data_IF_719068198545
#
_entry.id   IF_719068198545
#
_cell.length_a   1.000
_cell.length_b   1.000
_cell.length_c   1.000
_cell.angle_alpha   90.00
_cell.angle_beta   90.00
_cell.angle_gamma   90.00
#
_symmetry.space_group_name_H-M   'P 1'
#
loop_
_entity.id
_entity.type
_entity.pdbx_description
1 polymer ?
#
# COMPACT_ATOMS: atom_id res chain seq x y z
N UNK A 1 -38.69 -18.87 -21.70
CA UNK A 1 -38.34 -19.00 -20.91
C UNK A 1 -37.05 -20.25 -20.88
N UNK A 2 -36.77 -21.29 -21.88
CA UNK A 2 -36.03 -22.05 -21.75
C UNK A 2 -34.38 -20.91 -22.02
N UNK A 3 -34.32 -20.44 -23.11
CA UNK A 3 -32.92 -19.63 -23.25
C UNK A 3 -32.16 -18.76 -22.04
N UNK A 4 -33.38 -18.24 -21.46
CA UNK A 4 -33.09 -17.65 -19.81
C UNK A 4 -32.28 -18.76 -18.89
N UNK A 5 -33.05 -19.83 -18.73
CA UNK A 5 -32.79 -20.24 -17.89
C UNK A 5 -31.29 -20.98 -18.09
N UNK A 6 -31.20 -21.54 -19.71
CA UNK A 6 -29.80 -21.69 -19.98
C UNK A 6 -28.61 -20.95 -19.98
N UNK A 7 -28.68 -19.67 -20.07
CA UNK A 7 -28.01 -18.47 -20.28
C UNK A 7 -27.36 -18.69 -18.58
N UNK A 8 -28.48 -18.47 -17.62
CA UNK A 8 -27.94 -18.49 -16.09
C UNK A 8 -27.38 -19.72 -15.74
N UNK A 9 -27.91 -20.59 -15.79
CA UNK A 9 -27.05 -21.84 -15.76
C UNK A 9 -25.81 -22.12 -16.35
N UNK A 10 -25.41 -21.80 -17.25
CA UNK A 10 -23.61 -21.31 -17.78
C UNK A 10 -23.04 -20.85 -17.17
N UNK A 11 -23.87 -19.25 -16.92
CA UNK A 11 -22.88 -18.36 -16.19
C UNK A 11 -22.57 -18.84 -14.82
N UNK A 12 -23.57 -19.41 -13.88
CA UNK A 12 -23.37 -20.18 -12.57
C UNK A 12 -22.28 -21.27 -12.50
N UNK A 13 -22.25 -22.12 -13.68
CA UNK A 13 -21.20 -22.77 -14.35
C UNK A 13 -19.61 -22.22 -14.26
N UNK A 14 -19.31 -21.13 -15.11
CA UNK A 14 -18.21 -20.38 -14.96
C UNK A 14 -17.63 -20.10 -13.68
N UNK A 15 -18.70 -19.62 -12.41
CA UNK A 15 -18.40 -19.42 -11.48
C UNK A 15 -17.77 -20.38 -10.42
N UNK A 16 -18.23 -21.66 -10.74
CA UNK A 16 -18.13 -22.96 -10.08
C UNK A 16 -16.41 -23.41 -10.30
N UNK A 17 -15.62 -22.67 -11.57
CA UNK A 17 -14.71 -23.40 -12.32
C UNK A 17 -13.16 -22.91 -11.85
N UNK A 18 -13.38 -21.56 -10.93
CA UNK A 18 -12.23 -20.63 -10.89
C UNK A 18 -11.73 -21.40 -9.16
N UNK A 19 -11.24 -22.28 -8.77
CA UNK A 19 -10.03 -22.66 -8.61
C UNK A 19 -8.85 -23.94 -8.97
N UNK A 20 -8.11 -23.77 -9.90
CA UNK A 20 -7.61 -24.68 -9.78
C UNK A 20 -6.21 -24.18 -10.18
N UNK A 21 -4.92 -23.81 -10.15
CA UNK A 21 -3.73 -23.76 -10.03
C UNK A 21 -2.74 -22.31 -9.08
N UNK A 22 -2.73 -23.13 -8.00
CA UNK A 22 -1.26 -22.65 -7.56
C UNK A 22 -0.90 -23.51 -6.34
N UNK A 23 -0.25 -24.92 -6.43
CA UNK A 23 0.51 -25.77 -5.70
C UNK A 23 1.98 -25.96 -5.92
N UNK A 24 3.24 -25.27 -5.09
CA UNK A 24 4.21 -25.47 -5.04
C UNK A 24 5.08 -24.36 -5.31
N UNK A 25 5.95 -23.74 -4.87
CA UNK A 25 6.90 -24.59 -3.40
C UNK A 25 8.10 -23.44 -2.49
N UNK A 26 7.56 -23.81 -1.33
CA UNK A 26 8.63 -23.34 -0.34
C UNK A 26 10.10 -23.79 -0.49
N UNK A 27 10.84 -23.12 -0.67
CA UNK A 27 11.80 -23.38 -0.42
C UNK A 27 13.32 -21.99 -0.09
N UNK A 28 13.56 -22.41 1.25
CA UNK A 28 14.68 -21.79 1.96
C UNK A 28 15.72 -21.10 1.59
N UNK A 29 16.24 -19.76 2.05
CA UNK A 29 17.38 -19.20 1.44
C UNK A 29 18.73 -19.63 2.05
N UNK A 30 19.75 -19.28 1.59
CA UNK A 30 20.95 -19.25 1.73
C UNK A 30 21.62 -18.04 1.79
N UNK A 31 22.62 -17.22 2.48
CA UNK A 31 22.94 -16.17 2.31
C UNK A 31 24.39 -16.48 1.49
N UNK A 32 24.66 -14.98 0.57
CA UNK A 32 26.23 -15.50 -0.16
C UNK A 32 26.33 -13.93 0.27
N UNK A 33 27.67 -13.73 1.19
CA UNK A 33 28.34 -12.00 0.89
C UNK A 33 28.71 -12.02 -0.02
N UNK A 34 29.19 -10.65 -0.78
CA UNK A 34 30.10 -9.97 -1.16
C UNK A 34 30.26 -8.43 -0.81
N UNK A 35 31.67 -8.38 -0.31
CA UNK A 35 32.25 -6.63 -0.40
C UNK A 35 32.27 -6.46 -1.56
N UNK A 36 31.96 -4.68 -2.15
CA UNK A 36 33.02 -3.84 -2.88
C UNK A 36 32.65 -2.83 -2.71
N UNK A 37 33.66 -1.86 -2.89
CA UNK A 37 33.92 -0.31 -2.61
C UNK A 37 33.79 0.01 -3.69
N UNK A 38 33.63 1.63 -4.36
CA UNK A 38 34.00 2.62 -4.67
C UNK A 38 33.56 2.95 -6.25
N UNK A 39 33.35 4.43 -6.72
CA UNK A 39 33.89 5.45 -6.87
C UNK A 39 33.08 6.96 -6.93
N UNK A 40 33.34 7.69 -6.79
CA UNK A 40 32.20 8.93 -7.30
C UNK A 40 32.49 9.60 -8.00
N UNK A 41 31.55 10.28 -8.89
CA UNK A 41 31.80 11.32 -8.79
C UNK A 41 30.26 12.23 -9.80
N UNK A 42 29.35 13.50 -9.52
CA UNK A 42 28.78 14.76 -10.43
C UNK A 42 27.86 14.46 -10.88
N UNK A 43 26.50 14.91 -11.36
CA UNK A 43 26.40 16.19 -10.74
C UNK A 43 24.97 16.10 -11.19
N UNK A 44 23.90 17.04 -10.50
CA UNK A 44 22.89 18.24 -11.27
C UNK A 44 21.40 18.16 -9.98
N UNK A 45 21.23 19.04 -9.96
CA UNK A 45 19.71 19.30 -8.44
C UNK A 45 19.14 18.53 -8.39
N UNK A 46 19.16 17.35 -7.72
CA UNK A 46 18.44 16.18 -7.45
C UNK A 46 18.10 15.66 -6.18
N UNK A 47 19.51 16.36 -5.59
CA UNK A 47 19.08 15.48 -3.44
C UNK A 47 17.70 15.80 -2.93
N UNK A 48 17.14 14.78 -2.58
CA UNK A 48 15.93 14.74 -2.62
C UNK A 48 16.08 15.47 -0.66
N UNK A 49 14.99 16.36 -0.47
CA UNK A 49 15.31 17.23 0.73
C UNK A 49 15.47 16.13 1.79
N UNK A 50 15.92 16.42 2.84
CA UNK A 50 15.75 14.89 4.12
C UNK A 50 14.32 14.66 4.03
N UNK A 51 13.22 16.05 4.26
CA UNK A 51 11.95 15.04 4.63
C UNK A 51 11.69 14.21 3.51
N UNK A 52 11.74 14.28 2.11
CA UNK A 52 11.84 13.57 1.00
C UNK A 52 12.27 12.25 1.18
N UNK A 53 13.45 12.01 1.55
CA UNK A 53 14.28 10.75 2.17
C UNK A 53 13.64 10.17 2.94
N UNK A 54 13.39 11.14 3.90
CA UNK A 54 12.73 9.73 5.08
C UNK A 54 10.95 9.68 4.62
N UNK A 55 10.18 10.35 3.66
CA UNK A 55 8.96 10.26 2.72
C UNK A 55 9.47 8.86 2.01
N UNK A 56 10.06 9.00 1.06
CA UNK A 56 10.73 7.64 0.42
C UNK A 56 10.85 6.47 1.32
N UNK A 57 11.46 6.65 2.64
CA UNK A 57 12.44 5.56 3.31
C UNK A 57 10.91 4.58 3.69
N UNK A 58 9.78 5.78 4.46
CA UNK A 58 8.34 5.48 5.09
C UNK A 58 7.82 4.63 3.92
N UNK A 59 7.68 4.90 2.81
CA UNK A 59 7.11 4.16 1.45
C UNK A 59 7.40 3.22 1.58
N UNK A 60 8.75 3.17 1.07
CA UNK A 60 9.53 1.81 0.79
C UNK A 60 9.40 0.91 1.94
N UNK A 61 9.23 0.98 3.20
CA UNK A 61 8.94 0.14 4.33
C UNK A 61 7.88 -0.57 4.05
N UNK A 62 6.86 -0.25 3.29
CA UNK A 62 5.14 -1.11 3.32
C UNK A 62 5.28 -1.19 1.94
N UNK A 63 5.84 -0.82 0.81
CA UNK A 63 5.72 -1.23 -0.33
C UNK A 63 6.39 -2.97 -0.85
N UNK A 64 5.83 -3.64 -1.18
CA UNK A 64 6.80 -4.72 -2.27
C UNK A 64 6.62 -4.67 -4.06
N UNK A 65 7.61 -5.70 -4.17
CA UNK A 65 8.01 -5.06 -6.01
C UNK A 65 6.70 -5.47 -6.68
N UNK A 66 5.77 -6.12 -6.37
CA UNK A 66 4.53 -6.45 -7.03
C UNK A 66 3.47 -5.17 -7.15
N UNK A 67 3.72 -4.49 -6.03
CA UNK A 67 3.01 -2.78 -6.13
C UNK A 67 2.91 -2.28 -7.50
N UNK A 68 1.50 -1.75 -7.90
CA UNK A 68 1.46 -0.94 -8.65
C UNK A 68 1.65 0.55 -8.75
N UNK A 69 2.09 1.13 -9.24
CA UNK A 69 2.18 2.59 -9.69
C UNK A 69 1.49 3.03 -8.35
N UNK A 70 -0.39 3.30 -8.55
CA UNK A 70 -1.00 3.86 -7.94
C UNK A 70 -1.04 3.34 -6.81
N UNK A 71 -0.86 1.87 -6.44
CA UNK A 71 -0.90 1.42 -4.73
C UNK A 71 0.44 2.20 -4.41
N UNK A 72 1.37 2.78 -5.05
CA UNK A 72 2.95 3.33 -3.89
C UNK A 72 2.46 4.65 -3.91
N UNK A 73 1.54 5.27 -4.87
CA UNK A 73 0.90 6.65 -4.94
C UNK A 73 -0.30 6.69 -3.44
N UNK A 74 -0.65 5.62 -3.26
CA UNK A 74 -2.05 5.99 -2.36
C UNK A 74 -0.81 5.65 -0.83
N UNK A 75 0.18 4.78 -0.95
CA UNK A 75 1.25 4.74 0.42
C UNK A 75 1.97 6.03 0.40
N UNK A 76 1.65 6.74 -0.25
CA UNK A 76 2.93 7.96 -0.26
C UNK A 76 1.83 9.07 -0.07
N UNK A 77 0.30 9.32 -0.66
CA UNK A 77 -0.26 10.20 -0.35
C UNK A 77 -0.51 10.21 1.48
N UNK A 78 -1.06 8.73 1.49
CA UNK A 78 -0.82 7.84 3.23
C UNK A 78 0.18 8.69 4.35
N UNK A 79 1.39 8.26 3.48
CA UNK A 79 2.47 8.51 4.58
C UNK A 79 2.83 10.15 4.50
N UNK A 80 2.48 10.85 3.26
CA UNK A 80 2.94 12.10 3.87
C UNK A 80 1.95 12.78 4.87
N UNK A 81 0.55 12.48 4.52
CA UNK A 81 -0.26 12.74 5.76
C UNK A 81 0.19 12.75 7.06
N UNK A 82 0.24 11.65 7.41
CA UNK A 82 0.41 10.76 8.71
C UNK A 82 1.49 11.77 9.51
N UNK A 83 2.43 11.39 8.47
CA UNK A 83 4.07 12.26 8.88
C UNK A 83 4.49 13.37 8.89
N UNK A 84 3.73 14.07 8.22
CA UNK A 84 3.36 15.51 8.50
C UNK A 84 2.46 16.18 9.91
N UNK A 85 1.57 15.72 10.44
CA UNK A 85 0.79 15.82 11.14
C UNK A 85 1.33 14.87 12.53
N UNK A 86 1.83 13.68 12.60
CA UNK A 86 2.65 13.54 14.04
C UNK A 86 3.75 12.62 13.55
N UNK A 87 5.23 13.28 13.14
CA UNK A 87 6.18 12.59 12.99
C UNK A 87 6.73 11.89 13.94
N UNK A 88 6.87 12.26 15.09
CA UNK A 88 7.16 11.80 16.21
C UNK A 88 6.25 9.91 16.58
N UNK A 89 4.86 9.32 15.74
CA UNK A 89 4.79 8.51 15.91
C UNK A 89 5.56 7.33 15.13
N UNK A 90 6.64 7.86 14.60
CA UNK A 90 7.47 6.76 13.22
C UNK A 90 8.99 6.93 13.65
N UNK A 91 9.18 5.38 14.40
CA UNK A 91 10.49 5.36 14.53
C UNK A 91 11.23 4.77 13.10
N UNK A 92 12.13 6.14 12.94
CA UNK A 92 12.63 5.97 11.56
C UNK A 92 13.97 5.39 12.18
N UNK A 93 14.40 4.87 13.39
CA UNK A 93 15.60 3.81 13.27
C UNK A 93 15.13 2.33 12.87
N UNK A 94 13.88 2.24 13.05
CA UNK A 94 13.39 0.78 12.86
C UNK A 94 13.28 0.39 11.30
N UNK A 95 13.83 -0.31 10.66
CA UNK A 95 13.87 -0.83 9.44
C UNK A 95 12.22 -1.09 8.76
N UNK A 96 11.44 -1.40 9.52
CA UNK A 96 10.05 -2.10 9.23
C UNK A 96 9.04 -0.43 9.65
N UNK A 97 9.90 0.56 9.76
CA UNK A 97 9.00 1.98 9.80
C UNK A 97 9.49 2.92 9.05
N UNK A 98 10.87 2.75 8.54
CA UNK A 98 11.50 3.32 7.72
C UNK A 98 12.99 2.60 7.24
N UNK A 99 12.67 2.28 5.51
CA UNK A 99 13.59 1.56 4.79
C UNK A 99 14.25 2.59 3.64
N UNK A 100 15.35 2.92 4.19
CA UNK A 100 16.45 4.04 3.17
C UNK A 100 16.74 2.77 2.63
N UNK A 101 16.88 3.53 0.93
CA UNK A 101 18.07 2.52 0.02
C UNK A 101 18.79 2.05 0.04
N UNK A 102 19.95 2.80 0.87
CA UNK A 102 21.16 2.18 1.04
C UNK A 102 21.04 0.97 2.04
N UNK A 103 20.23 0.02 2.45
CA UNK A 103 19.62 -0.46 3.44
C UNK A 103 18.79 -1.33 3.03
N UNK A 104 18.29 -1.12 1.62
CA UNK A 104 16.83 -1.89 0.84
C UNK A 104 17.77 -3.41 0.38
N UNK A 105 16.97 -4.13 0.03
CA UNK A 105 17.41 -5.17 -0.65
C UNK A 105 17.42 -4.87 -2.25
N UNK A 106 17.62 -5.68 -3.06
CA UNK A 106 17.43 -5.29 -4.80
C UNK A 106 16.61 -5.58 -5.29
N UNK A 107 15.10 -6.25 -4.50
CA UNK A 107 13.82 -5.85 -4.72
C UNK A 107 13.51 -4.34 -4.39
N UNK A 108 13.04 -3.97 -3.28
CA UNK A 108 12.85 -2.16 -3.11
C UNK A 108 13.73 -1.55 -3.81
N UNK A 109 15.35 -1.90 -4.02
CA UNK A 109 16.06 -1.16 -5.05
C UNK A 109 15.44 -0.68 -6.69
N UNK A 110 15.42 -1.76 -6.89
CA UNK A 110 14.71 -1.88 -8.51
C UNK A 110 13.27 -0.49 -8.42
N UNK A 111 12.39 -0.32 -7.27
CA UNK A 111 11.32 0.05 -7.80
C UNK A 111 11.68 1.18 -7.03
N UNK A 112 12.82 1.79 -5.98
CA UNK A 112 13.28 2.78 -5.83
C UNK A 112 12.82 3.91 -6.45
N UNK A 113 12.90 4.07 -7.33
CA UNK A 113 13.17 5.54 -8.67
C UNK A 113 11.63 5.45 -8.62
N UNK A 114 10.67 4.59 -9.08
CA UNK A 114 8.96 4.77 -8.78
C UNK A 114 8.68 5.20 -7.63
N UNK A 115 9.06 5.19 -6.74
CA UNK A 115 8.87 5.60 -5.21
C UNK A 115 9.07 6.92 -5.11
N UNK A 116 10.44 7.59 -5.62
CA UNK A 116 10.24 8.84 -5.22
C UNK A 116 9.85 9.94 -6.34
N UNK A 117 9.54 9.26 -7.31
CA UNK A 117 8.51 9.55 -8.90
C UNK A 117 7.27 9.59 -7.94
N UNK A 118 6.43 8.54 -7.25
CA UNK A 118 5.32 8.96 -6.42
C UNK A 118 4.99 9.56 -5.09
N UNK A 119 6.47 10.00 -4.65
CA UNK A 119 6.59 10.67 -3.33
C UNK A 119 6.53 12.18 -3.62
N UNK A 120 6.99 12.58 -5.02
CA UNK A 120 7.22 13.86 -5.62
C UNK A 120 5.64 14.32 -5.81
N UNK A 121 4.76 13.58 -6.50
CA UNK A 121 3.39 13.40 -6.61
C UNK A 121 2.68 14.21 -5.33
N UNK A 122 2.90 13.05 -3.89
CA UNK A 122 2.33 13.16 -3.12
C UNK A 122 2.24 14.27 -2.14
N UNK A 123 3.11 14.71 -2.50
CA UNK A 123 3.95 15.91 -1.35
C UNK A 123 3.40 16.97 -1.15
N UNK A 124 2.19 17.78 -1.66
CA UNK A 124 0.71 18.45 -1.68
C UNK A 124 -0.10 18.09 -1.03
N UNK A 125 -0.54 16.77 -1.23
CA UNK A 125 -1.94 16.09 -0.61
C UNK A 125 -1.69 15.40 0.35
N UNK A 126 -2.87 16.20 1.16
CA UNK A 126 -3.29 15.94 2.59
C UNK A 126 -4.62 15.26 2.85
N UNK A 127 -4.87 14.51 3.74
CA UNK A 127 -6.23 13.87 4.12
C UNK A 127 -6.92 14.71 4.97
N UNK A 128 -8.17 15.28 4.83
CA UNK A 128 -9.19 16.28 5.65
C UNK A 128 -10.61 15.40 6.19
N UNK A 129 -10.83 15.90 7.10
CA UNK A 129 -11.98 15.48 7.58
C UNK A 129 -12.69 16.45 8.17
N UNK A 130 -14.00 17.08 7.52
CA UNK A 130 -14.50 18.51 8.13
C UNK A 130 -13.66 19.82 8.15
N UNK A 131 -12.67 19.74 7.17
CA UNK A 131 -11.52 20.64 6.95
C UNK A 131 -10.86 20.61 8.01
N UNK A 132 -10.21 19.78 8.45
CA UNK A 132 -9.30 19.08 9.51
C UNK A 132 -8.36 18.16 8.87
N UNK A 133 -7.09 18.84 9.06
CA UNK A 133 -5.60 17.37 8.60
C UNK A 133 -5.74 16.18 9.78
N UNK A 134 -6.46 14.97 9.43
CA UNK A 134 -6.67 13.94 9.99
C UNK A 134 -5.49 12.85 10.08
N UNK A 135 -5.52 11.79 11.05
CA UNK A 135 -4.46 10.84 11.30
C UNK A 135 -4.95 9.91 10.54
N UNK A 136 -4.63 8.85 9.91
CA UNK A 136 -5.50 7.48 8.93
C UNK A 136 -4.74 6.59 9.69
N UNK A 137 -5.13 5.29 10.48
CA UNK A 137 -4.56 4.06 10.95
C UNK A 137 -4.53 3.47 9.93
N UNK A 138 -3.86 2.64 8.88
CA UNK A 138 -3.25 1.36 8.49
C UNK A 138 -2.95 0.17 8.91
N UNK A 139 -3.33 -1.24 8.16
CA UNK A 139 -2.77 -1.86 8.57
C UNK A 139 -2.27 -3.08 7.03
N UNK A 140 -1.56 -3.80 6.93
CA UNK A 140 -1.09 -4.56 5.83
C UNK A 140 -2.18 -5.38 5.32
N UNK A 141 -3.23 -5.85 6.05
CA UNK A 141 -4.59 -6.42 5.23
C UNK A 141 -5.50 -6.36 6.29
N UNK A 142 -6.90 -6.43 5.83
CA UNK A 142 -8.38 -6.68 6.62
C UNK A 142 -8.74 -7.99 6.27
N UNK A 143 -9.63 -8.63 7.28
CA UNK A 143 -9.97 -10.28 7.09
C UNK A 143 -11.59 -9.78 5.90
N UNK A 144 -11.77 -9.09 5.07
CA UNK A 144 -12.73 -8.53 4.35
C UNK A 144 -13.53 -7.91 4.57
N UNK A 145 -13.42 -6.92 6.10
CA UNK A 145 -13.51 -5.42 6.18
C UNK A 145 -12.81 -4.89 7.35
N UNK A 146 -12.88 -3.41 7.44
CA UNK A 146 -12.68 -2.53 8.11
C UNK A 146 -13.48 -2.28 9.51
N UNK A 147 -12.84 -2.31 10.93
CA UNK A 147 -13.59 -1.95 12.04
C UNK A 147 -13.46 -0.36 12.35
N UNK A 148 -14.56 0.16 12.76
CA UNK A 148 -14.75 1.08 13.86
C UNK A 148 -13.24 1.25 15.16
N UNK A 149 -13.27 2.47 15.39
CA UNK A 149 -12.59 2.60 16.68
C UNK A 149 -12.79 3.88 17.53
N UNK A 150 -13.15 3.95 18.56
CA UNK A 150 -13.56 5.39 19.28
C UNK A 150 -12.66 6.85 19.37
N UNK A 151 -11.20 6.40 18.90
CA UNK A 151 -10.12 7.22 19.22
C UNK A 151 -10.30 7.69 17.46
N UNK A 152 -10.70 7.21 16.54
CA UNK A 152 -11.07 7.93 15.17
C UNK A 152 -12.01 7.43 14.58
N UNK A 153 -13.64 8.53 15.22
CA UNK A 153 -14.33 8.53 15.10
C UNK A 153 -14.91 9.31 13.44
N UNK A 154 -13.75 9.95 13.11
CA UNK A 154 -13.68 10.17 11.34
C UNK A 154 -13.43 8.36 10.20
N UNK A 155 -13.16 7.68 10.85
CA UNK A 155 -12.89 6.37 10.02
C UNK A 155 -14.24 5.66 10.70
N UNK A 156 -15.41 5.51 9.08
CA UNK A 156 -16.31 4.53 8.86
C UNK A 156 -15.89 3.11 8.42
N UNK A 157 -16.16 1.81 8.95
CA UNK A 157 -16.05 0.70 8.72
C UNK A 157 -16.46 0.63 7.23
N UNK A 158 -15.61 -0.61 6.33
CA UNK A 158 -15.44 -0.31 4.88
C UNK A 158 -15.48 -2.28 5.00
N UNK A 159 -16.19 -2.09 3.17
CA UNK A 159 -16.20 -3.94 2.79
C UNK A 159 -14.75 -3.50 2.19
N UNK A 160 -13.95 -4.78 2.45
CA UNK A 160 -12.46 -4.91 2.09
C UNK A 160 -12.62 -6.67 1.49
N UNK A 161 -13.45 -6.91 0.57
CA UNK A 161 -13.31 -8.68 0.55
C UNK A 161 -12.31 -8.87 -0.36
N UNK A 162 -11.86 -8.10 -1.17
CA UNK A 162 -10.28 -8.97 -2.04
C UNK A 162 -9.25 -8.49 -1.43
N UNK A 163 -9.11 -8.81 0.27
CA UNK A 163 -8.07 -8.76 1.13
C UNK A 163 -7.75 -10.36 0.32
N UNK A 164 -9.00 -11.20 0.90
CA UNK A 164 -8.53 -12.16 0.08
C UNK A 164 -7.60 -12.78 -0.99
N UNK A 165 -7.71 -11.77 -2.19
CA UNK A 165 -6.51 -12.43 -3.03
C UNK A 165 -5.48 -11.99 -2.86
N UNK A 166 -4.45 -11.44 -1.76
CA UNK A 166 -3.22 -11.10 -1.30
C UNK A 166 -2.54 -12.62 -0.73
N UNK A 167 -1.74 -12.83 -1.17
CA UNK A 167 -0.47 -13.75 -0.56
C UNK A 167 -0.72 -13.79 0.79
N UNK A 168 -0.65 -12.92 1.31
CA UNK A 168 -0.79 -12.52 2.70
C UNK A 168 -2.48 -13.05 3.04
N UNK A 169 -2.82 -13.83 3.87
CA UNK A 169 -4.05 -13.55 4.51
C UNK A 169 -3.92 -13.63 5.91
N UNK A 170 -4.93 -13.23 6.79
CA UNK A 170 -5.17 -13.53 8.30
C UNK A 170 -6.62 -12.80 8.63
N UNK A 171 -7.38 -13.69 8.86
CA UNK A 171 -8.95 -14.11 8.87
C UNK A 171 -8.82 -13.50 10.27
N UNK A 172 -7.93 -13.23 11.19
CA UNK A 172 -7.88 -12.10 12.93
C UNK A 172 -7.70 -11.18 12.58
N UNK A 173 -7.49 -10.68 11.12
CA UNK A 173 -6.54 -9.36 11.08
C UNK A 173 -8.14 -8.41 12.07
N UNK A 174 -7.48 -7.50 12.89
CA UNK A 174 -8.17 -6.31 12.59
C UNK A 174 -7.60 -4.93 12.08
N UNK A 175 -8.53 -4.43 11.03
CA UNK A 175 -7.79 -3.42 10.33
C UNK A 175 -8.83 -1.86 10.32
N UNK A 176 -7.98 -0.88 11.16
CA UNK A 176 -8.99 0.34 11.11
C UNK A 176 -8.12 1.02 10.01
N UNK A 177 -8.80 1.27 9.76
CA UNK A 177 -8.90 2.62 8.39
C UNK A 177 -8.19 1.75 7.11
N UNK A 178 -7.73 2.21 6.57
CA UNK A 178 -6.93 1.70 5.25
C UNK A 178 -6.16 0.02 5.66
N UNK A 179 -6.88 -0.92 4.09
CA UNK A 179 -5.99 -1.69 4.35
C UNK A 179 -5.20 -1.88 2.60
N UNK A 180 -3.78 -2.05 3.20
CA UNK A 180 -2.50 -1.80 2.05
C UNK A 180 -2.74 -3.18 1.15
N UNK A 181 -3.00 -4.54 1.10
CA UNK A 181 -2.76 -5.57 0.08
C UNK A 181 -4.47 -4.85 -0.24
N UNK A 182 -5.56 -3.92 0.16
CA UNK A 182 -6.74 -3.97 -0.48
C UNK A 182 -6.75 -2.97 -1.44
N UNK A 183 -6.43 -1.63 -0.48
CA UNK A 183 -5.21 -0.46 -1.70
C UNK A 183 -4.95 -1.07 -3.09
N UNK A 184 -3.78 -2.34 -2.70
CA UNK A 184 -3.30 -2.71 -3.85
C UNK A 184 -4.15 -3.26 -5.42
N UNK A 185 -5.00 -4.10 -4.74
CA UNK A 185 -6.29 -4.73 -4.80
C UNK A 185 -7.23 -3.77 -6.02
N UNK A 186 -7.47 -3.32 -5.52
CA UNK A 186 -8.09 -1.74 -6.08
C UNK A 186 -7.40 -1.18 -7.13
N UNK A 187 -6.32 -0.69 -7.04
CA UNK A 187 -5.71 0.19 -7.94
C UNK A 187 -5.31 -1.12 -9.36
N UNK A 188 -4.52 -1.90 -9.03
CA UNK A 188 -4.01 -3.13 -9.93
C UNK A 188 -5.65 -3.81 -10.78
N UNK A 189 -6.97 -3.27 -10.25
CA UNK A 189 -8.17 -3.11 -10.99
C UNK A 189 -8.78 -2.04 -11.45
N UNK A 190 -8.00 -1.23 -11.78
CA UNK A 190 -7.88 0.07 -12.33
C UNK A 190 -8.49 1.66 -11.70
N UNK A 191 -8.58 1.73 -10.49
CA UNK A 191 -8.91 2.78 -9.64
C UNK A 191 -7.40 3.42 -9.67
N UNK A 192 -7.69 4.66 -9.42
CA UNK A 192 -6.51 5.86 -8.86
C UNK A 192 -6.12 5.78 -7.25
N UNK A 193 -4.94 6.04 -7.18
CA UNK A 193 -4.52 5.92 -5.40
C UNK A 193 -5.74 6.47 -4.53
N UNK A 194 -6.07 8.30 -5.31
CA UNK A 194 -7.32 8.56 -4.71
C UNK A 194 -8.29 8.27 -4.57
N UNK A 195 -8.89 7.28 -6.02
CA UNK A 195 -10.13 6.76 -5.90
C UNK A 195 -10.40 5.24 -5.03
N UNK A 196 -9.08 4.62 -5.00
CA UNK A 196 -8.57 3.79 -3.79
C UNK A 196 -8.66 4.04 -2.48
N UNK A 197 -7.80 5.19 -2.10
CA UNK A 197 -8.36 5.60 -0.77
C UNK A 197 -9.51 6.46 -0.22
N UNK A 198 -9.97 6.98 -0.82
CA UNK A 198 -11.41 7.54 -1.01
C UNK A 198 -12.66 6.46 -0.66
N UNK A 199 -12.53 4.88 -1.00
CA UNK A 199 -13.11 4.19 -1.17
C UNK A 199 -12.92 3.24 0.69
N UNK A 200 -12.00 3.46 1.19
CA UNK A 200 -11.56 3.22 2.63
C UNK A 200 -11.75 4.94 3.23
N UNK A 201 -11.73 5.67 2.95
CA UNK A 201 -12.12 6.73 4.05
C UNK A 201 -13.00 7.69 3.24
N UNK A 202 -14.30 6.92 3.05
CA UNK A 202 -15.38 7.60 2.08
C UNK A 202 -16.13 9.51 2.64
N UNK A 203 -15.71 9.63 4.02
CA UNK A 203 -15.82 10.90 4.61
C UNK A 203 -14.68 11.69 4.40
N UNK A 204 -13.38 11.44 4.23
CA UNK A 204 -12.50 11.89 3.80
C UNK A 204 -12.59 12.82 2.56
N UNK A 205 -11.88 14.36 2.44
CA UNK A 205 -11.26 14.67 1.27
C UNK A 205 -9.47 14.48 1.28
N UNK A 206 -8.82 14.10 -0.51
CA UNK A 206 -7.43 14.14 -0.69
C UNK A 206 -7.78 15.39 -1.25
N UNK A 207 -6.58 16.41 -0.87
CA UNK A 207 -6.28 17.66 -1.67
C UNK A 207 -5.08 18.87 -1.11
#
# INVERSE_FOLDING_TARGET
MKIKVIAILLMLAMMAFLPFAAAKCATKIEHKSFMATSDKAKSDNSNPSSEDKVLCGLVAALCENKYSSETIKAISILLNNDYSLKPDKFDLSNPDTCLYVENADNDIKEIYPQIEENVSYSKNLLIYYNDKNVFIPYSKISNGNTVSDENYNYISPVASPWDCFSDYLDRNAECIGVSIEGIDYLCKNGMSAEEALSWYLPECEIK
#
